data_IF_764730602622
#
_entry.id   IF_764730602622
#
_cell.length_a   1.000
_cell.length_b   1.000
_cell.length_c   1.000
_cell.angle_alpha   90.00
_cell.angle_beta   90.00
_cell.angle_gamma   90.00
#
_symmetry.space_group_name_H-M   'P 1'
#
loop_
_entity.id
_entity.type
_entity.pdbx_description
1 polymer ?
#
# COMPACT_ATOMS: atom_id res chain seq x y z
N UNK A 1 8.79 -15.26 2.55
CA UNK A 1 7.17 -14.62 1.95
C UNK A 1 6.80 -15.55 0.76
N UNK A 2 5.36 -15.85 0.36
CA UNK A 2 5.29 -16.37 -0.56
C UNK A 2 4.63 -15.83 -2.16
N UNK A 3 5.39 -15.70 -3.10
CA UNK A 3 5.34 -14.99 -4.19
C UNK A 3 3.68 -14.71 -5.14
N UNK A 4 3.41 -16.00 -4.48
CA UNK A 4 1.94 -16.44 -5.14
C UNK A 4 0.97 -15.19 -4.74
N UNK A 5 0.41 -15.29 -3.79
CA UNK A 5 -0.24 -14.85 -2.11
C UNK A 5 0.00 -13.52 -1.96
N UNK A 6 1.00 -12.04 -2.13
CA UNK A 6 0.57 -10.76 -2.07
C UNK A 6 -0.03 -9.76 -3.13
N UNK A 7 0.07 -10.19 -3.95
CA UNK A 7 -0.77 -8.64 -5.23
C UNK A 7 -2.42 -9.49 -4.84
N UNK A 8 -3.19 -8.18 -5.34
CA UNK A 8 -4.17 -8.47 -5.18
C UNK A 8 -4.79 -9.50 -6.26
N UNK A 9 -6.10 -10.29 -6.03
CA UNK A 9 -6.13 -11.50 -6.88
C UNK A 9 -7.06 -10.32 -8.23
N UNK A 10 -7.37 -10.26 -9.34
CA UNK A 10 -8.26 -9.21 -10.21
C UNK A 10 -9.78 -9.74 -9.60
N UNK A 11 -10.08 -10.82 -9.38
CA UNK A 11 -11.72 -11.21 -8.94
C UNK A 11 -11.97 -10.22 -7.46
N UNK A 12 -10.62 -10.54 -6.69
CA UNK A 12 -11.56 -9.47 -5.68
C UNK A 12 -11.33 -8.08 -5.33
N UNK A 13 -9.85 -8.10 -6.46
CA UNK A 13 -9.92 -6.43 -6.87
C UNK A 13 -11.20 -5.93 -7.44
N UNK A 14 -11.81 -6.55 -8.62
CA UNK A 14 -13.16 -6.34 -8.82
C UNK A 14 -14.20 -5.95 -7.52
N UNK A 15 -14.15 -6.55 -6.98
CA UNK A 15 -15.15 -6.38 -5.91
C UNK A 15 -14.67 -5.49 -4.98
N UNK A 16 -13.82 -5.29 -4.89
CA UNK A 16 -13.25 -3.91 -4.00
C UNK A 16 -13.15 -2.82 -4.64
N UNK A 17 -13.09 -2.48 -6.07
CA UNK A 17 -13.31 -1.52 -6.42
C UNK A 17 -14.21 -0.85 -7.03
N UNK A 18 -15.58 -1.90 -7.26
CA UNK A 18 -16.63 -1.78 -7.73
C UNK A 18 -17.46 -0.56 -7.30
N UNK A 19 -17.07 0.11 -6.04
CA UNK A 19 -18.02 0.82 -5.05
C UNK A 19 -17.57 2.40 -5.37
N UNK A 20 -15.79 2.23 -5.51
CA UNK A 20 -15.45 3.48 -5.93
C UNK A 20 -15.65 3.89 -7.62
N UNK A 21 -15.50 2.77 -8.46
CA UNK A 21 -16.31 2.85 -9.46
C UNK A 21 -17.58 3.72 -9.95
N UNK A 22 -18.35 2.86 -9.48
CA UNK A 22 -19.80 3.30 -8.73
C UNK A 22 -19.96 5.04 -8.64
N UNK A 23 -19.13 5.45 -7.60
CA UNK A 23 -19.05 6.67 -6.73
C UNK A 23 -18.46 8.11 -7.60
N UNK A 24 -17.13 7.24 -8.36
CA UNK A 24 -16.76 8.34 -9.30
C UNK A 24 -17.93 8.70 -10.49
N UNK A 25 -18.31 7.85 -10.99
CA UNK A 25 -19.10 7.88 -12.08
C UNK A 25 -20.84 8.62 -12.09
N UNK A 26 -20.85 8.41 -10.75
CA UNK A 26 -22.16 8.97 -10.16
C UNK A 26 -21.73 10.61 -9.45
N UNK A 27 -20.87 10.83 -9.38
CA UNK A 27 -20.42 12.29 -8.94
C UNK A 27 -19.82 13.26 -9.79
N UNK A 28 -19.46 12.87 -10.76
CA UNK A 28 -18.19 13.42 -11.97
C UNK A 28 -18.66 13.09 -12.83
N UNK A 29 -19.33 14.46 -14.39
CA UNK A 29 -19.09 14.31 -15.36
C UNK A 29 -18.40 13.14 -16.12
N UNK A 30 -19.04 12.26 -17.20
CA UNK A 30 -18.15 11.35 -17.64
C UNK A 30 -16.61 11.53 -18.22
N UNK A 31 -16.34 12.77 -19.01
CA UNK A 31 -15.18 12.39 -19.08
C UNK A 31 -13.98 12.84 -18.04
N UNK A 32 -14.76 13.17 -17.32
CA UNK A 32 -13.80 13.28 -15.69
C UNK A 32 -13.51 12.24 -14.74
N UNK A 33 -14.32 11.23 -14.81
CA UNK A 33 -14.67 10.30 -14.11
C UNK A 33 -13.67 9.51 -15.07
N UNK A 34 -13.59 9.06 -16.01
CA UNK A 34 -12.91 8.32 -17.06
C UNK A 34 -11.53 9.02 -16.55
N UNK A 35 -11.22 9.97 -16.68
CA UNK A 35 -9.51 10.53 -16.71
C UNK A 35 -9.23 9.94 -14.65
N UNK A 36 -10.08 10.44 -14.04
CA UNK A 36 -9.88 10.21 -12.80
C UNK A 36 -9.96 9.04 -12.05
N UNK A 37 -11.17 8.20 -12.82
CA UNK A 37 -10.66 6.63 -12.67
C UNK A 37 -9.59 5.93 -13.25
N UNK A 38 -8.77 6.19 -14.36
CA UNK A 38 -7.56 5.42 -14.76
C UNK A 38 -6.63 6.26 -14.22
N UNK A 39 -6.45 7.49 -13.46
CA UNK A 39 -5.53 7.95 -12.55
C UNK A 39 -5.31 6.92 -11.32
N UNK A 40 -6.70 6.83 -10.33
CA UNK A 40 -6.79 5.84 -9.56
C UNK A 40 -6.22 4.46 -9.96
N UNK A 41 -6.99 3.98 -10.86
CA UNK A 41 -6.19 2.56 -11.36
C UNK A 41 -5.28 2.42 -11.37
N UNK A 42 -4.83 3.42 -12.28
CA UNK A 42 -3.06 3.76 -12.92
C UNK A 42 -2.04 3.88 -11.23
N UNK A 43 -2.44 4.50 -10.69
CA UNK A 43 -2.34 4.47 -8.92
C UNK A 43 -2.21 3.19 -8.07
N UNK A 44 -2.91 2.54 -8.54
CA UNK A 44 -3.82 1.05 -7.40
C UNK A 44 -2.51 -0.02 -8.28
N UNK A 45 -2.09 0.05 -9.76
CA UNK A 45 -1.10 -1.03 -9.99
C UNK A 45 0.41 -0.67 -9.58
N UNK A 46 0.23 0.88 -9.63
CA UNK A 46 1.48 1.36 -8.76
C UNK A 46 2.13 1.15 -7.58
N UNK A 47 0.88 1.32 -7.05
CA UNK A 47 0.94 0.07 -5.63
C UNK A 47 1.33 -1.14 -4.95
N UNK A 48 0.50 -2.34 -5.94
CA UNK A 48 0.29 -3.68 -6.19
C UNK A 48 1.86 -3.85 -6.54
N UNK A 49 2.56 -3.53 -7.46
CA UNK A 49 3.80 -3.42 -8.07
C UNK A 49 4.50 -3.11 -7.07
N UNK A 50 5.13 -2.01 -6.35
CA UNK A 50 5.64 -1.06 -5.77
C UNK A 50 5.59 -2.35 -3.87
N UNK A 51 4.84 -2.58 -3.89
CA UNK A 51 4.42 -3.84 -3.04
C UNK A 51 4.94 -5.00 -3.28
N UNK A 52 5.48 -5.58 -4.34
CA UNK A 52 5.86 -6.49 -4.42
C UNK A 52 6.93 -6.55 -4.55
N UNK A 53 7.60 -5.25 -5.05
CA UNK A 53 9.27 -4.96 -5.40
C UNK A 53 9.86 -5.20 -4.32
N UNK A 54 9.23 -4.36 -2.46
CA UNK A 54 9.60 -4.13 -1.78
C UNK A 54 10.01 -5.41 -0.73
N UNK A 55 9.03 -6.62 -1.17
CA UNK A 55 9.56 -7.96 -0.51
C UNK A 55 10.22 -8.46 -1.49
N UNK A 56 10.02 -8.60 -3.06
CA UNK A 56 11.16 -9.57 -3.53
C UNK A 56 11.59 -9.12 -4.68
N UNK A 57 12.27 -7.80 -4.60
CA UNK A 57 13.41 -7.08 -4.88
C UNK A 57 14.68 -6.55 -4.34
N UNK A 58 15.62 -6.61 -5.45
CA UNK A 58 16.69 -5.92 -4.86
C UNK A 58 16.49 -4.06 -5.51
N UNK A 59 16.07 -3.28 -4.27
CA UNK A 59 15.63 -1.81 -4.96
C UNK A 59 16.95 -1.11 -5.10
N UNK A 60 16.96 -0.16 -5.80
CA UNK A 60 18.36 1.39 -5.98
C UNK A 60 17.93 1.55 -4.18
N UNK A 61 19.16 2.77 -3.99
CA UNK A 61 19.09 3.39 -2.38
C UNK A 61 18.07 4.60 -2.15
N UNK A 62 17.51 4.81 -3.54
CA UNK A 62 15.94 5.98 -2.75
C UNK A 62 15.10 4.93 -2.61
N UNK A 63 14.73 3.89 -3.03
CA UNK A 63 13.55 3.18 -2.00
C UNK A 63 14.24 2.14 -0.95
N UNK A 64 15.23 2.34 -0.56
CA UNK A 64 15.54 1.39 0.85
C UNK A 64 14.85 1.73 1.99
N UNK A 65 14.50 3.13 2.10
CA UNK A 65 14.19 3.72 3.33
C UNK A 65 12.98 2.95 3.41
N UNK A 66 11.54 3.39 2.28
CA UNK A 66 10.30 2.37 1.88
C UNK A 66 10.15 1.33 2.04
N UNK A 67 11.70 0.31 1.72
CA UNK A 67 11.55 -1.07 2.04
C UNK A 67 11.78 -1.65 3.23
N UNK A 68 12.86 -1.26 4.53
CA UNK A 68 12.92 -1.21 5.25
C UNK A 68 11.82 -0.79 6.17
N UNK A 69 10.75 0.52 6.17
CA UNK A 69 9.77 0.33 7.36
C UNK A 69 8.87 -0.51 6.64
N UNK A 70 7.95 -0.67 5.35
CA UNK A 70 7.31 -1.88 4.72
C UNK A 70 7.68 -3.39 5.50
N UNK A 71 9.24 -3.63 5.74
CA UNK A 71 9.47 -5.02 6.39
C UNK A 71 9.28 -5.24 8.13
N UNK A 72 9.74 -3.91 8.35
CA UNK A 72 9.48 -3.46 9.71
C UNK A 72 7.78 -3.25 10.07
N UNK A 73 6.87 -2.86 9.35
CA UNK A 73 5.43 -3.07 9.42
C UNK A 73 4.87 -5.07 9.93
N UNK A 74 5.93 -5.52 8.62
CA UNK A 74 5.38 -6.73 8.50
C UNK A 74 6.15 -7.64 9.75
N UNK A 75 7.47 -7.30 10.26
CA UNK A 75 7.95 -7.85 11.18
C UNK A 75 8.67 -7.33 12.17
N UNK A 76 7.91 -5.76 12.78
CA UNK A 76 8.34 -5.92 14.05
C UNK A 76 7.16 -4.57 14.73
N UNK A 77 6.09 -4.16 13.60
CA UNK A 77 4.68 -3.68 14.46
C UNK A 77 4.11 -3.36 13.15
N UNK A 78 2.89 -4.29 13.13
CA UNK A 78 1.56 -4.46 11.99
C UNK A 78 0.59 -3.19 12.08
N UNK A 79 0.92 -2.99 13.51
CA UNK A 79 -0.17 -1.56 13.71
C UNK A 79 0.47 -0.36 13.40
N UNK A 80 1.32 -0.16 12.93
CA UNK A 80 1.85 1.36 11.97
C UNK A 80 2.49 1.45 10.68
N UNK A 81 2.65 1.99 9.82
CA UNK A 81 3.33 1.71 8.59
C UNK A 81 2.75 1.85 7.90
N UNK A 82 1.62 1.72 7.77
CA UNK A 82 0.59 1.24 6.64
C UNK A 82 0.47 1.82 5.36
N UNK A 83 1.40 3.06 4.98
CA UNK A 83 2.12 3.22 4.03
C UNK A 83 3.17 2.60 3.21
N UNK A 84 2.64 1.85 1.98
CA UNK A 84 3.57 1.18 1.15
C UNK A 84 3.99 1.96 -0.12
N UNK A 85 3.63 3.12 -0.93
CA UNK A 85 4.21 3.95 -1.77
C UNK A 85 4.90 5.32 -1.30
N UNK A 86 4.27 5.33 -0.36
CA UNK A 86 5.01 6.17 0.81
C UNK A 86 4.51 6.52 2.00
N UNK A 87 5.56 6.85 3.11
CA UNK A 87 5.15 7.59 4.32
C UNK A 87 4.13 8.57 4.43
N UNK A 88 3.72 9.18 3.94
CA UNK A 88 3.33 10.88 3.91
C UNK A 88 2.09 10.50 4.85
N UNK A 89 1.02 9.62 4.18
CA UNK A 89 -0.10 9.43 5.30
C UNK A 89 0.39 8.92 6.49
N UNK A 90 0.91 7.94 6.71
CA UNK A 90 1.82 7.69 8.08
C UNK A 90 2.00 9.18 8.72
N UNK A 91 2.81 10.34 8.03
CA UNK A 91 2.76 11.52 9.18
C UNK A 91 1.33 12.37 8.86
N UNK A 92 0.56 12.37 8.28
CA UNK A 92 -0.48 12.66 8.37
C UNK A 92 -1.22 12.34 9.16
N UNK A 93 -1.43 11.37 9.67
CA UNK A 93 -2.25 10.71 10.75
C UNK A 93 -1.52 9.93 11.87
N UNK A 94 -0.02 10.12 12.48
CA UNK A 94 0.91 9.80 12.88
C UNK A 94 0.82 8.27 13.06
N UNK A 95 0.83 7.83 12.10
CA UNK A 95 1.11 6.00 12.07
C UNK A 95 2.63 6.12 11.58
N UNK A 96 3.44 6.53 11.98
CA UNK A 96 4.95 6.29 11.68
C UNK A 96 5.31 5.35 12.33
N UNK A 97 6.21 4.46 11.66
CA UNK A 97 7.28 3.70 12.45
C UNK A 97 8.23 4.30 13.00
N UNK A 98 8.83 4.28 14.40
CA UNK A 98 9.58 5.55 14.37
C UNK A 98 10.88 4.08 14.98
N UNK A 99 12.24 4.64 15.33
CA UNK A 99 13.33 4.35 15.70
C UNK A 99 13.07 3.95 17.12
N UNK A 100 13.02 2.37 17.81
CA UNK A 100 12.62 2.20 19.31
C UNK A 100 11.14 1.47 19.52
N UNK A 101 10.76 2.12 18.35
CA UNK A 101 9.17 1.99 18.71
C UNK A 101 9.08 -0.30 18.71
N UNK A 102 8.06 -0.52 19.87
CA UNK A 102 7.81 -1.78 20.47
C UNK A 102 7.35 -3.09 19.45
N UNK A 103 8.56 -3.90 19.31
CA UNK A 103 8.09 -4.95 18.53
C UNK A 103 7.19 -5.64 19.82
N UNK A 104 6.10 -5.76 18.30
CA UNK A 104 5.00 -6.44 19.04
C UNK A 104 4.57 -8.05 19.19
N UNK A 105 5.73 -8.66 18.67
CA UNK A 105 5.74 -9.58 18.37
C UNK A 105 6.69 -10.39 19.77
N UNK A 106 7.30 -9.51 20.21
CA UNK A 106 8.39 -9.55 21.51
C UNK A 106 7.64 -9.50 22.60
N UNK A 107 6.77 -8.63 22.64
CA UNK A 107 5.37 -8.80 24.25
C UNK A 107 4.58 -9.76 24.19
N UNK A 108 4.94 -10.58 23.20
CA UNK A 108 4.07 -12.13 23.57
C UNK A 108 4.57 -13.61 24.28
N UNK A 109 6.14 -12.96 24.28
CA UNK A 109 6.75 -14.12 25.06
C UNK A 109 6.92 -13.66 26.67
#
# INVERSE_FOLDING_TARGET
>A
MDRMRLVMPPTLFVALCYPFYKLVFALLPYNIACVGFAGGFLGYIGYDVTHYSLHHARLPKIYQELKTNHLEHHYKNFQLGFGVTSVFWDKVFNTVLHPGEVDVFQKQI
#
